data_IF_793163955173
#
_entry.id   IF_793163955173
#
_cell.length_a   1.000
_cell.length_b   1.000
_cell.length_c   1.000
_cell.angle_alpha   90.00
_cell.angle_beta   90.00
_cell.angle_gamma   90.00
#
_symmetry.space_group_name_H-M   'P 1'
#
loop_
_entity.id
_entity.type
_entity.pdbx_description
1 polymer ?
#
# COMPACT_ATOMS: atom_id res chain seq x y z
N UNK A 1 -28.63 20.78 -0.64
CA UNK A 1 -27.88 19.42 -0.76
C UNK A 1 -26.51 19.16 -0.02
N UNK A 2 -26.53 18.85 1.23
CA UNK A 2 -25.02 18.22 1.46
C UNK A 2 -24.54 17.58 0.17
N UNK A 3 -23.10 18.08 0.06
CA UNK A 3 -22.13 17.25 -1.10
C UNK A 3 -21.94 16.06 -1.21
N UNK A 4 -22.04 15.17 -2.08
CA UNK A 4 -21.68 13.64 -1.96
C UNK A 4 -20.42 13.22 -1.34
N UNK A 5 -20.58 12.68 0.21
CA UNK A 5 -19.76 12.38 0.75
C UNK A 5 -18.44 11.46 -0.14
N UNK A 6 -17.24 11.68 -0.52
CA UNK A 6 -16.38 11.00 -1.69
C UNK A 6 -15.79 9.96 -0.72
N UNK A 7 -15.98 9.03 -1.48
CA UNK A 7 -15.68 7.75 -0.75
C UNK A 7 -13.98 7.43 -1.09
N UNK A 8 -13.09 7.11 -0.22
CA UNK A 8 -11.85 6.66 -0.29
C UNK A 8 -11.09 5.33 -0.19
N UNK A 9 -9.92 5.26 -0.48
CA UNK A 9 -9.43 3.67 -0.43
C UNK A 9 -8.10 3.68 0.39
N UNK A 10 -8.07 3.03 1.33
CA UNK A 10 -6.98 2.73 1.81
C UNK A 10 -5.92 2.05 1.20
N UNK A 11 -5.29 2.15 0.38
CA UNK A 11 -3.74 1.22 -0.36
C UNK A 11 -2.86 0.89 0.04
N UNK A 12 -2.20 -0.44 0.70
CA UNK A 12 -1.04 -0.27 1.02
C UNK A 12 0.23 -0.86 -0.37
N UNK A 13 1.29 0.09 -0.63
CA UNK A 13 2.26 -0.28 -1.37
C UNK A 13 3.38 -1.49 -0.93
N UNK A 14 3.42 -2.91 -1.60
CA UNK A 14 4.10 -3.86 -1.10
C UNK A 14 5.30 -3.40 -1.61
N UNK A 15 5.69 -3.18 -2.60
CA UNK A 15 7.16 -2.72 -2.97
C UNK A 15 8.05 -1.76 -2.38
N UNK A 16 7.35 -1.03 -1.51
CA UNK A 16 7.78 0.10 -0.97
C UNK A 16 7.54 0.00 0.09
N UNK A 17 6.58 -0.42 1.04
CA UNK A 17 5.80 -0.92 2.28
C UNK A 17 5.76 0.26 2.35
N UNK A 18 4.93 1.10 1.72
CA UNK A 18 3.71 2.68 2.46
C UNK A 18 1.96 2.04 2.08
N UNK A 19 1.79 3.46 2.79
CA UNK A 19 0.59 3.16 2.79
C UNK A 19 -0.25 4.67 2.13
N UNK A 20 -1.18 4.65 1.07
CA UNK A 20 -1.65 5.72 0.63
C UNK A 20 -2.91 5.87 0.35
N UNK A 21 -4.03 7.32 0.70
CA UNK A 21 -4.97 7.52 0.68
C UNK A 21 -5.78 7.75 -0.40
N UNK A 22 -6.31 8.22 -1.25
CA UNK A 22 -7.09 8.32 -2.67
C UNK A 22 -8.68 8.18 -2.60
N UNK A 23 -9.14 9.39 -3.72
CA UNK A 23 -10.39 8.61 -3.82
C UNK A 23 -10.32 7.79 -4.55
N UNK A 24 -11.71 6.67 -4.20
CA UNK A 24 -12.03 5.38 -5.18
C UNK A 24 -12.11 5.46 -6.45
N UNK A 25 -12.48 6.71 -6.81
CA UNK A 25 -12.52 6.82 -8.22
C UNK A 25 -11.50 6.94 -8.64
N UNK A 26 -10.39 7.88 -8.33
CA UNK A 26 -9.02 7.75 -8.75
C UNK A 26 -8.29 6.29 -9.26
N UNK A 27 -8.12 5.64 -8.15
CA UNK A 27 -7.79 4.12 -7.58
C UNK A 27 -8.55 3.59 -9.00
N UNK A 28 -9.83 3.34 -9.16
CA UNK A 28 -10.45 2.48 -10.04
C UNK A 28 -10.41 3.07 -11.53
N UNK A 29 -9.91 4.15 -11.66
CA UNK A 29 -9.19 4.66 -13.06
C UNK A 29 -7.92 4.12 -13.27
N UNK A 30 -7.04 4.01 -12.53
CA UNK A 30 -5.68 3.43 -12.77
C UNK A 30 -5.66 1.79 -12.33
N UNK A 31 -6.47 1.00 -12.21
CA UNK A 31 -6.98 0.04 -12.16
C UNK A 31 -7.36 -0.66 -13.36
N UNK A 32 -8.35 0.20 -14.04
CA UNK A 32 -8.81 -0.20 -15.07
C UNK A 32 -7.91 0.33 -16.41
N UNK A 33 -6.99 1.29 -16.44
CA UNK A 33 -5.99 1.43 -17.15
C UNK A 33 -4.54 0.17 -17.38
N UNK A 34 -4.35 -0.64 -15.96
CA UNK A 34 -3.11 -1.39 -15.74
C UNK A 34 -4.18 -2.62 -16.38
N UNK A 35 -5.48 -2.85 -16.13
CA UNK A 35 -6.07 -4.35 -16.61
C UNK A 35 -5.99 -4.24 -18.31
N UNK A 36 -6.28 -2.63 -18.48
CA UNK A 36 -6.46 -2.87 -20.18
C UNK A 36 -5.10 -2.94 -21.15
N UNK A 37 -3.68 -2.62 -20.12
CA UNK A 37 -2.69 -2.93 -20.70
C UNK A 37 -1.58 -4.18 -19.90
N UNK A 38 -2.29 -4.76 -19.46
CA UNK A 38 -1.73 -5.87 -18.73
C UNK A 38 -0.26 -5.63 -17.80
N UNK A 39 -0.70 -4.48 -17.22
CA UNK A 39 0.05 -4.09 -16.54
C UNK A 39 0.28 -4.34 -14.81
N UNK A 40 1.12 -4.29 -14.10
CA UNK A 40 1.46 -5.24 -12.93
C UNK A 40 1.11 -4.29 -12.09
N UNK A 41 0.31 -4.48 -11.05
CA UNK A 41 0.35 -3.02 -10.04
C UNK A 41 0.62 -3.93 -8.76
N UNK A 42 0.84 -3.31 -7.95
CA UNK A 42 1.42 -3.10 -6.53
C UNK A 42 0.71 -2.77 -5.31
N UNK A 43 -0.43 -1.88 -5.76
CA UNK A 43 -1.02 -1.60 -4.67
C UNK A 43 -2.46 -2.49 -4.19
N UNK A 44 -2.21 -2.68 -2.82
CA UNK A 44 -3.36 -3.85 -2.59
C UNK A 44 -4.28 -2.56 -1.30
N UNK A 45 -5.91 -3.01 -1.54
CA UNK A 45 -6.89 -1.74 -1.36
C UNK A 45 -6.95 -2.73 0.23
N UNK A 46 -6.40 -2.22 1.18
CA UNK A 46 -7.39 -2.93 2.86
C UNK A 46 -8.91 -2.10 3.06
N UNK A 47 -8.68 -1.18 3.01
CA UNK A 47 -10.17 -0.41 3.53
C UNK A 47 -10.54 0.75 2.38
N UNK A 48 -11.90 0.79 2.71
CA UNK A 48 -12.84 1.67 1.65
C UNK A 48 -13.69 2.73 3.15
N UNK A 49 -13.72 4.01 2.94
CA UNK A 49 -14.81 4.86 4.02
C UNK A 49 -14.37 6.10 3.35
N UNK A 50 -14.64 7.27 4.15
CA UNK A 50 -14.63 8.32 4.23
C UNK A 50 -12.99 8.66 4.32
N UNK A 51 -12.74 10.10 3.98
CA UNK A 51 -11.28 9.99 4.55
C UNK A 51 -10.94 10.16 5.77
N UNK A 52 -11.86 10.73 6.85
CA UNK A 52 -11.36 10.51 8.08
C UNK A 52 -11.04 8.41 8.73
N UNK A 53 -12.06 8.20 8.41
CA UNK A 53 -11.63 6.63 8.29
C UNK A 53 -10.92 5.87 7.95
N UNK A 54 -10.77 6.09 6.86
CA UNK A 54 -9.08 5.61 6.48
C UNK A 54 -7.72 5.97 6.73
N UNK A 55 -8.07 7.30 7.49
CA UNK A 55 -7.01 8.32 7.99
C UNK A 55 -6.94 7.22 9.24
N UNK A 56 -7.86 6.69 10.14
CA UNK A 56 -7.86 5.76 11.25
C UNK A 56 -7.39 4.62 11.00
N UNK A 57 -8.04 4.06 10.21
CA UNK A 57 -7.49 2.74 9.76
C UNK A 57 -6.07 2.45 9.36
N UNK A 58 -5.26 3.47 9.04
CA UNK A 58 -3.99 3.86 8.45
C UNK A 58 -2.90 3.78 10.04
N UNK A 59 -3.69 4.62 10.99
CA UNK A 59 -3.24 4.65 12.05
C UNK A 59 -3.47 3.30 12.71
N UNK A 60 -4.37 2.25 12.98
CA UNK A 60 -4.54 0.75 13.66
C UNK A 60 -3.26 -0.08 12.89
N UNK A 61 -3.23 0.49 11.11
CA UNK A 61 -1.84 -0.66 10.98
C UNK A 61 -0.81 -0.38 10.75
N UNK A 62 -0.28 1.03 11.38
CA UNK A 62 1.03 1.56 11.33
C UNK A 62 2.14 0.60 12.15
N UNK A 63 1.80 0.08 13.39
CA UNK A 63 2.31 -1.11 13.88
C UNK A 63 2.93 -1.92 13.26
N UNK A 64 2.47 -2.56 12.46
CA UNK A 64 2.51 -3.83 11.25
C UNK A 64 3.36 -3.19 10.44
N UNK A 65 3.34 -1.90 9.83
CA UNK A 65 3.98 -1.51 8.79
C UNK A 65 5.65 -1.11 9.39
N UNK A 66 5.60 -0.37 10.43
CA UNK A 66 6.92 -0.24 10.99
C UNK A 66 7.71 -1.75 11.44
N UNK A 67 7.21 -3.13 11.91
CA UNK A 67 8.04 -4.56 11.69
C UNK A 67 8.11 -4.58 10.74
N UNK A 68 7.24 -4.49 9.21
CA UNK A 68 7.95 -4.92 8.05
C UNK A 68 9.07 -4.21 7.70
N UNK A 69 8.90 -2.90 7.84
CA UNK A 69 9.93 -1.58 7.36
C UNK A 69 11.49 -2.06 8.38
N UNK A 70 11.15 -2.45 9.14
CA UNK A 70 12.41 -2.90 10.26
C UNK A 70 12.88 -4.04 9.56
N UNK A 71 11.96 -5.37 9.35
CA UNK A 71 12.46 -6.52 8.40
C UNK A 71 13.46 -6.04 7.38
N UNK A 72 12.86 -5.44 6.84
CA UNK A 72 13.33 -4.78 5.20
C UNK A 72 14.65 -4.57 5.40
N UNK A 73 14.83 -3.65 6.24
CA UNK A 73 16.25 -3.03 7.05
C UNK A 73 17.12 -4.06 6.84
N UNK A 74 16.84 -4.93 8.17
CA UNK A 74 17.50 -5.95 8.84
C UNK A 74 18.03 -6.97 7.63
N UNK A 75 17.27 -7.13 6.66
CA UNK A 75 17.86 -7.95 5.63
C UNK A 75 18.49 -7.41 4.35
N UNK A 76 18.70 -5.40 4.70
CA UNK A 76 19.38 -4.88 3.60
C UNK A 76 21.19 -4.79 4.33
N UNK A 77 21.16 -5.12 5.60
CA UNK A 77 22.49 -4.98 7.20
C UNK A 77 23.16 -7.02 6.80
N UNK A 78 22.30 -7.46 6.36
CA UNK A 78 22.77 -9.13 6.28
C UNK A 78 24.13 -9.07 4.45
N UNK A 79 25.19 -9.42 5.15
CA UNK A 79 25.78 -9.27 3.59
C UNK A 79 25.43 -10.54 2.31
N UNK A 80 24.98 -10.65 1.20
CA UNK A 80 25.01 -11.70 0.44
C UNK A 80 25.55 -13.03 0.84
N UNK A 81 25.05 -13.91 0.88
CA UNK A 81 25.35 -15.51 1.15
C UNK A 81 26.31 -15.33 -0.05
N UNK A 82 27.73 -14.79 -0.28
CA UNK A 82 28.37 -15.67 -0.76
C UNK A 82 28.98 -17.45 -1.01
N UNK A 83 29.15 -17.50 -1.83
CA UNK A 83 28.90 -19.13 -2.08
C UNK A 83 29.83 -19.70 -1.26
N UNK A 84 29.26 -20.69 -0.42
CA UNK A 84 29.85 -21.95 0.18
C UNK A 84 31.07 -22.53 -0.64
N UNK A 85 32.65 -22.55 -0.75
CA UNK A 85 33.32 -23.21 -1.91
C UNK A 85 32.98 -24.74 -1.27
N UNK A 86 32.96 -25.48 -2.09
CA UNK A 86 32.63 -27.20 -2.25
C UNK A 86 33.32 -27.65 -1.28
#
# INVERSE_FOLDING_TARGET
>A
MPAPTQTHALLWSQSQCCMHIEPIADMLSENRQAYATDRRMDYVPIYFGTDDECHQAATAVRGTMRQRQQARGALADFPPLEEVPA
#
